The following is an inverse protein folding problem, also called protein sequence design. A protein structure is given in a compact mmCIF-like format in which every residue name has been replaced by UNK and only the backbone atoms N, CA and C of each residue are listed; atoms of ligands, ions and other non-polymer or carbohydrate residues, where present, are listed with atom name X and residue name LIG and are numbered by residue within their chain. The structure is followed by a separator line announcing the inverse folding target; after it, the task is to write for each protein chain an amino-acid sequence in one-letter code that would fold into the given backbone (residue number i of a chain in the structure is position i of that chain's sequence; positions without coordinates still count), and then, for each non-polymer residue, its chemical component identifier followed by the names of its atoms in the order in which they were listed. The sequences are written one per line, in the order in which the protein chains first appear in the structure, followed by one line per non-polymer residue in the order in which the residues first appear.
data_IF_466416074503
#
_entry.id   IF_466416074503
#
_cell.length_a   1.000
_cell.length_b   1.000
_cell.length_c   1.000
_cell.angle_alpha   90.00
_cell.angle_beta   90.00
_cell.angle_gamma   90.00
#
_symmetry.space_group_name_H-M   'P 1'
#
loop_
_entity.id
_entity.type
_entity.pdbx_description
1 polymer ?
#
# COMPACT_ATOMS: atom_id res chain seq x y z
N UNK A 1 23.04 -2.37 8.15
CA UNK A 1 23.24 -1.68 8.95
C UNK A 1 22.47 -1.18 10.41
N UNK A 2 22.22 -0.73 11.37
CA UNK A 2 21.16 -0.51 12.23
C UNK A 2 20.35 0.08 11.73
N UNK A 3 20.26 1.21 10.39
CA UNK A 3 19.52 2.16 9.84
C UNK A 3 18.34 0.82 8.92
N UNK A 4 18.84 -0.34 8.81
CA UNK A 4 17.88 -1.17 8.36
C UNK A 4 16.64 -1.76 8.78
N UNK A 5 17.12 -1.71 10.02
CA UNK A 5 15.69 -2.33 11.45
C UNK A 5 14.97 -1.54 11.26
N UNK A 6 14.83 0.05 10.76
CA UNK A 6 13.73 1.13 11.06
C UNK A 6 12.85 1.44 9.92
N UNK A 7 13.44 1.31 8.80
CA UNK A 7 12.84 1.92 7.41
C UNK A 7 12.03 0.95 7.00
N UNK A 8 10.95 1.31 7.00
CA UNK A 8 9.24 0.68 6.14
C UNK A 8 9.35 0.80 4.76
N UNK A 9 10.33 1.64 4.24
CA UNK A 9 10.08 1.97 3.18
C UNK A 9 9.42 3.76 2.71
N UNK A 10 8.89 4.01 1.61
CA UNK A 10 9.12 5.38 0.77
C UNK A 10 7.29 4.99 1.31
N UNK A 11 6.95 6.14 1.95
CA UNK A 11 5.11 6.39 2.11
C UNK A 11 4.73 6.84 1.01
N UNK A 12 3.94 6.05 0.31
CA UNK A 12 3.42 6.28 -0.86
C UNK A 12 1.84 6.80 -0.72
N UNK A 13 0.57 7.33 -1.42
CA UNK A 13 -0.70 7.13 -2.08
C UNK A 13 -0.43 6.36 -3.32
N UNK A 14 -1.23 6.05 -3.56
CA UNK A 14 -1.76 5.42 -4.84
C UNK A 14 -2.97 5.99 -5.44
N UNK A 15 -2.69 6.11 -6.49
CA UNK A 15 -3.87 6.66 -7.15
C UNK A 15 -4.34 5.52 -8.47
N UNK A 16 -5.54 5.95 -9.23
CA UNK A 16 -5.37 5.31 -10.98
C UNK A 16 -5.64 6.17 -11.58
N UNK A 17 -4.53 6.20 -12.71
CA UNK A 17 -3.82 7.20 -13.73
C UNK A 17 -5.33 7.38 -14.07
N UNK A 18 -5.31 8.86 -14.54
CA UNK A 18 -6.65 9.25 -15.44
C UNK A 18 -7.78 9.53 -14.14
N UNK A 19 -8.12 9.30 -13.36
CA UNK A 19 -8.67 9.72 -12.48
C UNK A 19 -8.55 10.14 -10.70
N UNK A 20 -9.77 10.51 -10.02
CA UNK A 20 -9.31 11.04 -8.52
C UNK A 20 -9.51 10.05 -7.55
N UNK A 21 -9.63 9.12 -8.16
CA UNK A 21 -10.04 7.73 -7.20
C UNK A 21 -8.31 6.97 -6.47
N UNK A 22 -8.11 6.42 -5.37
CA UNK A 22 -7.08 6.76 -4.52
C UNK A 22 -7.40 5.15 -4.06
N UNK A 23 -6.22 4.16 -3.92
CA UNK A 23 -6.63 2.92 -2.73
C UNK A 23 -6.42 3.27 -1.75
N UNK A 24 -7.34 2.93 -1.17
CA UNK A 24 -7.57 2.78 0.51
C UNK A 24 -7.63 1.58 0.97
N UNK A 25 -6.89 1.53 2.30
CA UNK A 25 -6.77 0.17 3.23
C UNK A 25 -7.88 0.35 4.38
N UNK A 26 -8.55 -0.67 4.39
CA UNK A 26 -9.91 -0.93 5.51
C UNK A 26 -10.10 -1.91 5.74
N UNK A 27 -10.68 -2.26 6.74
CA UNK A 27 -10.41 -3.45 8.09
C UNK A 27 -12.15 -3.11 8.82
N UNK A 28 -12.76 -4.44 7.99
CA UNK A 28 -13.69 -4.65 8.78
C UNK A 28 -14.19 -6.15 9.76
N UNK A 29 -14.09 -5.73 11.37
CA UNK A 29 -13.82 -7.13 12.07
C UNK A 29 -12.50 -7.63 11.66
N UNK A 30 -12.65 -8.81 11.36
CA UNK A 30 -11.05 -9.30 11.38
C UNK A 30 -10.52 -8.88 9.63
N UNK A 31 -11.19 -8.44 8.82
CA UNK A 31 -10.45 -8.56 7.62
C UNK A 31 -10.28 -7.53 7.13
N UNK A 32 -9.24 -7.29 6.65
CA UNK A 32 -8.16 -6.18 6.20
C UNK A 32 -8.76 -6.43 4.60
N UNK A 33 -8.69 -5.56 3.69
CA UNK A 33 -9.07 -5.37 2.55
C UNK A 33 -8.86 -3.83 1.61
N UNK A 34 -8.50 -3.90 0.24
CA UNK A 34 -8.41 -2.53 -0.58
C UNK A 34 -9.60 -2.35 -0.47
N UNK A 35 -10.11 -1.01 -0.57
CA UNK A 35 -11.20 0.05 -1.38
C UNK A 35 -10.98 0.79 -2.14
N UNK A 36 -11.65 0.86 -3.70
CA UNK A 36 -10.91 2.50 -4.53
C UNK A 36 -12.10 3.72 -3.45
N UNK A 37 -11.61 5.09 -3.60
CA UNK A 37 -12.12 5.82 -2.70
C UNK A 37 -11.51 7.19 -3.83
N UNK A 38 -13.02 7.11 -4.13
CA UNK A 38 -12.98 9.50 -4.90
C UNK A 38 -12.70 10.50 -3.62
N UNK A 39 -11.59 10.59 -3.84
CA UNK A 39 -10.63 11.95 -3.01
C UNK A 39 -10.35 12.75 -3.52
N UNK A 40 -10.33 13.83 -3.10
CA UNK A 40 -10.14 15.39 -3.21
C UNK A 40 -8.52 15.16 -2.90
N UNK A 41 -7.50 15.53 -3.90
CA UNK A 41 -6.41 15.62 -3.59
C UNK A 41 -5.90 16.71 -2.32
N UNK A 42 -6.53 17.37 -2.52
CA UNK A 42 -6.12 18.37 -0.88
C UNK A 42 -6.01 17.74 0.17
N UNK A 43 -6.81 16.66 0.20
CA UNK A 43 -7.16 15.77 1.58
C UNK A 43 -6.13 14.83 1.87
N UNK A 44 -5.16 14.45 0.71
CA UNK A 44 -4.00 13.90 0.65
C UNK A 44 -2.81 14.50 1.10
N UNK A 45 -2.81 15.86 0.50
CA UNK A 45 -1.03 16.74 0.92
C UNK A 45 -0.82 17.10 1.92
N UNK A 46 -1.86 16.36 3.48
CA UNK A 46 -1.65 16.91 4.93
C UNK A 46 -2.36 15.24 5.47
N UNK A 47 -1.27 14.48 5.57
CA UNK A 47 -1.82 13.23 6.24
C UNK A 47 -0.57 13.17 7.39
N UNK A 48 -1.74 12.70 8.71
CA UNK A 48 -1.65 12.63 9.83
C UNK A 48 -1.77 10.94 10.42
N UNK A 49 -0.46 10.40 10.95
CA UNK A 49 -0.63 9.38 11.74
C UNK A 49 -2.03 9.20 12.52
N UNK A 50 -2.43 10.24 13.19
CA UNK A 50 -3.17 10.11 14.22
C UNK A 50 -4.88 10.33 13.42
N UNK A 51 -4.66 10.21 12.39
CA UNK A 51 -6.08 10.47 11.71
C UNK A 51 -6.18 9.22 10.40
N UNK A 52 -6.39 8.53 11.19
CA UNK A 52 -7.13 6.73 10.27
C UNK A 52 -7.70 7.03 9.43
N UNK A 53 -8.13 7.68 8.92
CA UNK A 53 -8.74 7.70 7.74
C UNK A 53 -8.03 8.44 6.60
N UNK A 54 -7.25 9.91 6.59
CA UNK A 54 -6.63 9.87 5.86
C UNK A 54 -5.31 9.21 6.00
N UNK A 55 -4.86 8.33 6.70
CA UNK A 55 -3.64 7.80 6.95
C UNK A 55 -3.65 6.35 6.35
N UNK A 56 -5.12 5.77 6.15
CA UNK A 56 -5.80 4.72 5.47
C UNK A 56 -5.13 4.37 4.29
N UNK A 57 -4.91 5.52 3.52
CA UNK A 57 -3.99 6.09 2.08
C UNK A 57 -3.06 5.97 2.04
N UNK A 58 -2.05 5.32 2.98
CA UNK A 58 -0.49 5.71 3.17
C UNK A 58 -0.16 3.84 2.91
N UNK A 59 0.65 3.68 2.15
CA UNK A 59 1.36 2.27 1.72
C UNK A 59 2.76 2.53 1.89
N UNK A 60 3.57 1.88 2.62
CA UNK A 60 5.25 2.32 2.45
C UNK A 60 5.09 1.37 1.48
N UNK A 61 6.03 1.77 0.46
CA UNK A 61 6.71 1.29 -0.58
C UNK A 61 8.11 0.87 -0.65
N UNK A 62 8.61 -0.64 -0.26
CA UNK A 62 9.95 -1.45 -0.40
C UNK A 62 9.84 -1.66 -2.08
N UNK A 63 11.50 -1.69 -1.70
CA UNK A 63 12.02 -2.11 -3.63
C UNK A 63 13.43 -2.82 -3.20
N UNK A 64 12.80 -4.21 -3.58
CA UNK A 64 14.43 -5.17 -3.40
C UNK A 64 15.08 -5.26 -4.21
N UNK A 65 16.30 -5.77 -4.36
CA UNK A 65 17.26 -6.18 -5.08
C UNK A 65 16.87 -6.35 -7.14
N UNK A 66 15.59 -7.51 -6.62
CA UNK A 66 14.98 -7.45 -8.30
C UNK A 66 14.38 -6.67 -8.98
N UNK A 67 14.20 -5.25 -8.37
CA UNK A 67 13.30 -4.50 -8.62
C UNK A 67 12.05 -4.50 -8.37
N UNK A 68 11.63 -5.23 -8.03
CA UNK A 68 10.14 -6.21 -7.30
C UNK A 68 10.23 -4.69 -6.20
N UNK A 69 8.91 -4.13 -5.92
CA UNK A 69 8.28 -3.75 -5.29
C UNK A 69 7.47 -4.11 -4.17
N UNK A 70 7.11 -3.62 -2.90
CA UNK A 70 6.33 -4.21 -1.98
C UNK A 70 5.31 -2.78 -1.49
N UNK A 71 4.24 -3.54 -1.18
CA UNK A 71 2.79 -1.92 -0.26
C UNK A 71 2.93 -3.13 0.91
N UNK A 72 3.44 -2.33 1.50
CA UNK A 72 2.54 -2.53 3.33
C UNK A 72 1.63 -1.29 3.77
N UNK A 73 0.26 -1.75 4.32
CA UNK A 73 -0.37 -0.91 4.55
C UNK A 73 0.40 -0.45 5.78
N UNK A 74 0.37 1.07 5.98
CA UNK A 74 1.08 1.97 6.95
C UNK A 74 0.11 1.96 8.37
N UNK A 75 -1.55 1.93 7.96
CA UNK A 75 -2.14 1.86 9.40
C UNK A 75 -2.56 -0.04 9.57
N UNK A 76 -2.45 -0.69 8.51
CA UNK A 76 -2.35 -2.10 9.17
C UNK A 76 -1.21 -2.70 9.27
N UNK A 77 -0.55 -2.65 10.18
CA UNK A 77 1.45 -3.20 9.96
C UNK A 77 0.73 -4.89 9.48
N UNK A 78 1.87 -5.18 8.89
CA UNK A 78 2.23 -6.62 8.54
C UNK A 78 1.14 -6.90 7.18
N UNK A 79 0.45 -6.03 6.39
CA UNK A 79 -0.41 -6.32 5.53
C UNK A 79 0.14 -6.06 4.33
N UNK A 80 -0.07 -6.27 3.46
CA UNK A 80 0.75 -6.48 1.79
C UNK A 80 -0.86 -6.46 0.79
N UNK A 81 -0.31 -5.35 -0.49
CA UNK A 81 -0.93 -5.45 -1.48
C UNK A 81 -0.52 -6.74 -1.93
N UNK A 82 -1.35 -7.57 -2.48
CA UNK A 82 -1.16 -9.45 -3.23
C UNK A 82 -1.99 -9.06 -4.59
N UNK A 83 -1.41 -9.55 -5.79
CA UNK A 83 -1.83 -9.82 -6.85
C UNK A 83 -2.45 -11.26 -6.82
N UNK A 84 -3.66 -11.52 -6.62
CA UNK A 84 -4.59 -12.65 -6.52
C UNK A 84 -4.50 -13.45 -8.28
N UNK A 85 -4.90 -12.76 -9.36
CA UNK A 85 -4.34 -12.91 -10.84
C UNK A 85 -4.63 -11.85 -11.66
N UNK A 86 -4.20 -11.92 -12.53
CA UNK A 86 -4.12 -10.77 -13.20
C UNK A 86 -5.17 -9.70 -13.37
N UNK A 87 -6.34 -9.83 -12.79
CA UNK A 87 -7.52 -8.98 -12.79
C UNK A 87 -7.53 -8.72 -11.52
N UNK A 88 -7.14 -9.12 -9.90
CA UNK A 88 -7.75 -9.01 -8.90
C UNK A 88 -6.20 -9.13 -7.66
N UNK A 89 -6.43 -7.80 -7.21
CA UNK A 89 -5.34 -7.41 -6.06
C UNK A 89 -6.19 -7.76 -4.52
N UNK A 90 -5.72 -8.13 -3.72
CA UNK A 90 -6.40 -8.30 -2.54
C UNK A 90 -4.54 -7.80 -1.12
N UNK A 91 -5.12 -7.78 -0.21
CA UNK A 91 -4.36 -7.07 0.89
C UNK A 91 -4.05 -9.15 1.76
N UNK A 92 -3.13 -9.27 2.18
CA UNK A 92 -2.80 -10.70 2.37
C UNK A 92 -1.59 -9.91 3.71
N UNK A 93 -1.30 -10.81 4.66
CA UNK A 93 -0.58 -11.06 5.97
C UNK A 93 0.92 -11.48 5.19
N UNK A 94 2.15 -11.06 5.61
CA UNK A 94 2.98 -11.37 5.26
C UNK A 94 4.01 -12.73 6.49
N UNK A 95 3.59 -14.35 6.40
CA UNK A 95 4.67 -14.97 6.47
C UNK A 95 4.75 -16.45 5.81
N UNK A 96 4.45 -16.19 4.71
CA UNK A 96 4.65 -17.53 3.66
C UNK A 96 6.05 -17.17 2.82
N UNK A 97 6.86 -17.58 2.48
CA UNK A 97 8.22 -17.01 1.77
C UNK A 97 8.12 -17.95 0.37
N UNK A 98 6.78 -17.62 -0.37
CA UNK A 98 6.57 -17.72 -1.86
C UNK A 98 7.39 -16.52 -2.15
N UNK A 99 8.34 -15.86 -3.03
CA UNK A 99 8.63 -14.97 -4.48
C UNK A 99 7.38 -14.62 -5.20
N UNK A 100 6.01 -14.46 -4.56
CA UNK A 100 4.76 -13.34 -5.34
C UNK A 100 5.45 -12.08 -6.02
N UNK A 101 6.73 -12.32 -6.97
CA UNK A 101 7.19 -11.45 -7.73
C UNK A 101 6.38 -10.43 -8.53
N UNK A 102 6.66 -9.32 -8.33
CA UNK A 102 5.41 -7.89 -8.74
C UNK A 102 6.40 -6.67 -8.94
N UNK A 103 5.76 -6.22 -10.26
CA UNK A 103 6.32 -5.29 -10.96
C UNK A 103 4.99 -3.97 -10.81
N UNK A 104 5.56 -2.78 -10.25
CA UNK A 104 4.56 -1.74 -10.42
C UNK A 104 5.70 -1.08 -11.57
N UNK A 105 4.54 -0.63 -12.77
CA UNK A 105 5.08 0.21 -13.72
C UNK A 105 4.72 1.08 -13.45
N UNK A 106 5.39 2.26 -12.74
CA UNK A 106 5.03 3.93 -12.67
C UNK A 106 5.71 4.35 -13.75
N UNK A 107 4.36 5.17 -14.52
CA UNK A 107 4.55 5.58 -15.84
C UNK A 107 4.58 7.44 -15.16
N UNK A 108 5.76 7.92 -15.93
CA UNK A 108 5.61 9.41 -15.67
C UNK A 108 4.99 10.32 -16.51
#
# INVERSE_FOLDING_TARGET
SAVDKFFRGMPVVLNITGSNCFLRCCKNGTKVFLQLETCEKQKLMQISKRDEGTYSFVFYMKSDRTKQRKFESALFKGWFIHIVNTDMVEMGETDRGGDSSFLFIIQK
#
